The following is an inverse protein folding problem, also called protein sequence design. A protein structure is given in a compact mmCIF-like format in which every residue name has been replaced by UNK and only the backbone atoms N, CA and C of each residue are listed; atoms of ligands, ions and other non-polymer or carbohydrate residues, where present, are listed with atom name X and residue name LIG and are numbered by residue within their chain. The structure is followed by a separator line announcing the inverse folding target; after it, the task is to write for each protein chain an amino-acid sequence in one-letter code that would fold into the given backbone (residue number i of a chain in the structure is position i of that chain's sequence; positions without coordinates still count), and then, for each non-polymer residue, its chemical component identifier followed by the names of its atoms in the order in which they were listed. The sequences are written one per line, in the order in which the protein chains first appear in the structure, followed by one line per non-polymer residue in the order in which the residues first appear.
data_IF_154262706212
#
_entry.id   IF_154262706212
#
_cell.length_a   1.000
_cell.length_b   1.000
_cell.length_c   1.000
_cell.angle_alpha   90.00
_cell.angle_beta   90.00
_cell.angle_gamma   90.00
#
_symmetry.space_group_name_H-M   'P 1'
#
loop_
_entity.id
_entity.type
_entity.pdbx_description
1 polymer ?
#
# COMPACT_ATOMS: atom_id res chain seq x y z
N UNK A 1 9.76 -21.67 6.38
CA UNK A 1 9.03 -21.02 5.14
C UNK A 1 8.85 -22.49 4.21
N UNK A 2 9.33 -23.43 4.12
CA UNK A 2 8.55 -24.27 3.62
C UNK A 2 6.98 -24.90 3.64
N UNK A 3 7.27 -24.94 4.77
CA UNK A 3 5.19 -25.13 5.41
C UNK A 3 4.74 -24.36 4.72
N UNK A 4 4.88 -22.68 5.26
CA UNK A 4 3.97 -21.63 5.06
C UNK A 4 3.48 -21.70 3.05
N UNK A 5 4.96 -22.10 2.31
CA UNK A 5 4.20 -21.98 1.27
C UNK A 5 3.64 -23.36 0.77
N UNK A 6 4.17 -24.79 1.39
CA UNK A 6 3.11 -25.39 0.73
C UNK A 6 1.40 -25.27 1.29
N UNK A 7 1.18 -24.71 2.90
CA UNK A 7 -0.04 -24.25 3.46
C UNK A 7 -0.49 -23.44 1.86
N UNK A 8 0.05 -22.02 1.38
CA UNK A 8 -0.17 -21.48 0.63
C UNK A 8 -0.91 -21.73 -0.56
N UNK A 9 -0.01 -23.00 -1.28
CA UNK A 9 -0.17 -23.73 -2.38
C UNK A 9 -1.68 -24.68 -2.15
N UNK A 10 -1.56 -25.05 -0.95
CA UNK A 10 -2.95 -26.19 -0.44
C UNK A 10 -3.85 -24.65 -0.75
N UNK A 11 -4.01 -23.62 -0.24
CA UNK A 11 -5.11 -22.72 -0.17
C UNK A 11 -5.42 -22.45 -1.47
N UNK A 12 -4.06 -22.20 -2.53
CA UNK A 12 -4.63 -21.84 -3.93
C UNK A 12 -5.03 -22.64 -4.58
N UNK A 13 -4.58 -23.98 -4.76
CA UNK A 13 -5.20 -25.54 -4.93
C UNK A 13 -7.24 -25.58 -4.35
N UNK A 14 -6.83 -25.25 -3.31
CA UNK A 14 -8.40 -25.33 -2.68
C UNK A 14 -9.54 -24.20 -3.58
N UNK A 15 -8.83 -23.42 -3.35
CA UNK A 15 -9.89 -21.55 -3.42
C UNK A 15 -9.73 -21.04 -4.88
N UNK A 16 -8.43 -21.33 -5.47
CA UNK A 16 -8.20 -20.36 -6.46
C UNK A 16 -7.34 -19.69 -6.37
N UNK A 17 -6.39 -18.79 -7.15
CA UNK A 17 -6.02 -18.02 -7.08
C UNK A 17 -6.32 -17.09 -6.09
N UNK A 18 -5.07 -16.02 -5.54
CA UNK A 18 -5.41 -14.92 -4.77
C UNK A 18 -6.36 -13.80 -6.03
N UNK A 19 -6.91 -13.15 -5.14
CA UNK A 19 -7.65 -11.74 -6.04
C UNK A 19 -7.02 -10.32 -5.38
N UNK A 20 -6.74 -10.22 -4.10
CA UNK A 20 -5.83 -9.15 -3.55
C UNK A 20 -4.46 -9.55 -2.62
N UNK A 21 -3.33 -8.87 -3.38
CA UNK A 21 -2.12 -9.07 -2.48
C UNK A 21 -1.88 -7.42 -1.86
N UNK A 22 -1.85 -7.67 -0.51
CA UNK A 22 -1.59 -6.65 0.44
C UNK A 22 -0.31 -6.36 1.19
N UNK A 23 0.37 -4.95 1.02
CA UNK A 23 1.35 -4.80 1.70
C UNK A 23 0.95 -4.13 3.04
N UNK A 24 1.16 -4.26 4.25
CA UNK A 24 0.95 -3.70 5.76
C UNK A 24 2.71 -3.34 6.22
N UNK A 25 3.00 -2.24 6.35
CA UNK A 25 4.09 -1.87 6.95
C UNK A 25 4.31 -1.17 8.05
N UNK A 26 4.76 -1.74 9.14
CA UNK A 26 4.74 -0.68 10.41
C UNK A 26 5.62 0.91 10.21
N UNK A 27 4.69 1.58 11.07
CA UNK A 27 5.18 2.86 10.86
C UNK A 27 5.79 3.64 12.21
N UNK A 28 6.70 3.57 12.61
CA UNK A 28 7.39 3.71 14.11
C UNK A 28 7.27 5.15 14.52
N UNK A 29 6.53 5.97 13.73
CA UNK A 29 5.53 7.24 13.97
C UNK A 29 4.23 6.97 14.61
N UNK A 30 3.62 5.75 14.03
CA UNK A 30 2.52 5.85 15.10
C UNK A 30 2.44 6.51 16.41
N UNK A 31 1.29 6.83 17.09
CA UNK A 31 1.18 7.58 18.28
C UNK A 31 1.09 6.17 19.15
N UNK A 32 0.87 5.35 19.35
CA UNK A 32 0.99 4.56 20.38
C UNK A 32 2.26 3.95 20.58
N UNK A 33 3.03 4.16 19.27
CA UNK A 33 4.64 3.74 19.59
C UNK A 33 5.29 4.88 20.38
N UNK A 34 5.23 6.20 19.73
CA UNK A 34 5.61 7.24 20.63
C UNK A 34 5.48 7.97 21.64
N UNK A 35 4.00 7.64 22.01
CA UNK A 35 3.55 7.52 23.69
C UNK A 35 4.00 6.86 24.15
N UNK A 36 5.06 5.36 24.04
CA UNK A 36 4.97 4.37 25.21
C UNK A 36 6.55 4.41 25.42
N UNK A 37 7.18 5.64 24.74
CA UNK A 37 8.49 5.85 25.02
C UNK A 37 9.03 6.65 26.17
N UNK A 38 10.12 6.36 26.68
CA UNK A 38 10.35 6.98 28.23
C UNK A 38 11.64 7.86 28.18
N UNK A 39 11.77 8.86 28.59
CA UNK A 39 12.69 9.98 28.73
C UNK A 39 13.15 10.07 27.11
N UNK A 40 14.62 9.43 26.74
CA UNK A 40 15.47 10.05 25.51
C UNK A 40 14.96 8.35 24.48
N UNK A 41 14.11 7.53 24.86
CA UNK A 41 14.20 6.26 24.38
C UNK A 41 13.66 6.90 22.98
N UNK A 42 14.20 6.07 21.57
CA UNK A 42 13.65 5.91 20.30
C UNK A 42 12.86 4.85 20.09
N UNK A 43 11.71 4.78 18.65
CA UNK A 43 11.08 3.59 18.81
C UNK A 43 12.07 2.51 18.17
N UNK A 44 13.20 2.92 17.86
CA UNK A 44 14.25 1.88 17.24
C UNK A 44 15.25 1.06 18.72
N UNK A 45 14.85 1.79 20.09
CA UNK A 45 15.57 1.29 20.62
C UNK A 45 14.44 0.07 21.41
N UNK A 46 13.69 0.03 20.74
CA UNK A 46 12.08 -0.78 21.57
C UNK A 46 11.71 -1.64 20.88
N UNK A 47 12.11 -2.25 20.39
CA UNK A 47 11.59 -4.19 19.00
C UNK A 47 10.30 -4.13 19.43
N UNK A 48 10.21 -4.35 21.41
CA UNK A 48 9.31 -5.00 21.82
C UNK A 48 8.09 -4.27 21.56
N UNK A 49 7.50 -3.46 22.19
CA UNK A 49 6.85 -1.99 21.48
C UNK A 49 6.33 -2.09 20.20
N UNK A 50 7.26 -1.82 19.26
CA UNK A 50 6.97 -1.66 17.60
C UNK A 50 6.01 -3.40 16.97
N UNK A 51 7.05 -4.46 17.28
CA UNK A 51 5.98 -5.67 17.37
C UNK A 51 4.85 -5.59 18.12
N UNK A 52 4.42 -5.17 19.24
CA UNK A 52 3.14 -4.97 19.92
C UNK A 52 2.24 -4.25 19.35
N UNK A 53 2.31 -3.31 18.82
CA UNK A 53 1.79 -2.57 18.21
C UNK A 53 1.92 -2.74 16.54
N UNK A 54 2.02 -2.88 15.90
CA UNK A 54 2.15 -3.59 14.76
C UNK A 54 0.99 -5.04 14.82
N UNK A 55 1.12 -5.75 15.51
CA UNK A 55 0.55 -6.80 15.53
C UNK A 55 -0.70 -6.41 16.13
N UNK A 56 -1.42 -5.41 16.90
CA UNK A 56 -2.28 -4.95 17.25
C UNK A 56 -3.07 -4.58 16.01
N UNK A 57 -2.39 -3.49 15.30
CA UNK A 57 -2.90 -2.65 14.27
C UNK A 57 -3.00 -4.06 13.01
N UNK A 58 -2.28 -4.88 12.79
CA UNK A 58 -2.57 -6.00 11.74
C UNK A 58 -3.81 -6.81 12.00
N UNK A 59 -4.07 -7.32 13.37
CA UNK A 59 -5.17 -7.57 13.59
C UNK A 59 -6.92 -6.74 13.42
N UNK A 60 -6.20 -5.56 13.67
CA UNK A 60 -7.90 -4.94 13.24
C UNK A 60 -7.94 -4.73 12.09
N UNK A 61 -6.61 -4.66 10.94
CA UNK A 61 -6.62 -4.75 9.58
C UNK A 61 -7.26 -5.80 9.19
N UNK A 62 -7.16 -7.04 9.79
CA UNK A 62 -7.32 -8.66 9.29
C UNK A 62 -8.88 -8.56 9.79
N UNK A 63 -9.64 -7.97 10.65
CA UNK A 63 -10.71 -7.87 11.33
C UNK A 63 -11.44 -7.07 10.46
N UNK A 64 -11.47 -6.08 10.04
CA UNK A 64 -11.56 -4.92 9.34
C UNK A 64 -11.93 -5.58 7.29
N UNK A 65 -11.28 -6.66 7.42
CA UNK A 65 -11.02 -7.27 6.26
C UNK A 65 -11.89 -8.65 5.88
N UNK A 66 -11.65 -9.62 7.03
CA UNK A 66 -12.63 -10.89 7.31
C UNK A 66 -13.87 -10.44 7.64
N UNK A 67 -14.51 -9.53 8.81
CA UNK A 67 -15.53 -9.19 9.59
C UNK A 67 -16.35 -8.21 9.04
N UNK A 68 -15.55 -7.20 9.04
CA UNK A 68 -16.57 -6.31 8.45
C UNK A 68 -16.55 -5.82 6.69
N UNK A 69 -16.01 -7.00 5.87
CA UNK A 69 -16.05 -6.98 4.44
C UNK A 69 -15.55 -5.81 3.74
N UNK A 70 -14.66 -4.90 4.07
CA UNK A 70 -14.19 -3.80 3.47
C UNK A 70 -13.73 -4.05 1.95
N UNK A 71 -13.41 -5.38 1.81
CA UNK A 71 -13.22 -6.10 0.19
C UNK A 71 -14.40 -6.56 0.08
N UNK A 72 -15.31 -7.17 0.41
CA UNK A 72 -16.39 -8.25 0.40
C UNK A 72 -16.14 -9.55 1.12
N UNK A 73 -17.14 -10.32 0.42
CA UNK A 73 -16.19 -11.39 1.39
C UNK A 73 -15.30 -12.70 0.98
N UNK A 74 -14.52 -12.86 2.10
CA UNK A 74 -13.24 -13.40 2.28
C UNK A 74 -13.69 -14.75 2.17
N UNK A 75 -13.08 -15.50 1.07
CA UNK A 75 -13.33 -17.04 1.65
C UNK A 75 -11.86 -17.79 2.32
N UNK A 76 -11.08 -16.81 2.26
CA UNK A 76 -9.61 -17.83 2.29
C UNK A 76 -8.84 -16.55 2.54
N UNK A 77 -7.51 -16.20 3.41
CA UNK A 77 -6.58 -15.45 3.39
C UNK A 77 -5.09 -16.85 3.95
N UNK A 78 -4.37 -15.77 3.61
CA UNK A 78 -2.91 -16.07 4.57
C UNK A 78 -1.96 -14.66 4.69
N UNK A 79 -1.30 -15.06 5.29
CA UNK A 79 0.12 -13.99 5.21
C UNK A 79 1.07 -14.22 5.53
N UNK A 80 1.92 -13.32 5.62
CA UNK A 80 3.74 -14.02 6.29
C UNK A 80 3.87 -12.56 6.87
N UNK A 81 4.91 -12.65 7.91
CA UNK A 81 5.10 -11.13 8.44
C UNK A 81 6.66 -11.26 8.51
N UNK A 82 7.47 -10.34 7.65
CA UNK A 82 8.76 -10.39 7.94
C UNK A 82 9.27 -8.96 8.03
N UNK A 83 11.12 -9.74 8.47
CA UNK A 83 11.61 -8.03 9.42
C UNK A 83 12.24 -7.51 8.03
N UNK A 84 12.06 -6.46 7.32
CA UNK A 84 13.12 -6.15 6.20
C UNK A 84 14.50 -5.41 6.80
N UNK A 85 15.46 -5.78 5.84
CA UNK A 85 16.57 -4.45 6.41
C UNK A 85 17.00 -3.73 7.27
N UNK A 86 15.77 -3.00 7.74
CA UNK A 86 15.68 -1.78 9.06
C UNK A 86 15.26 -2.07 10.50
N UNK A 87 14.97 -3.95 10.21
CA UNK A 87 14.61 -4.44 11.26
C UNK A 87 12.74 -3.72 11.79
N UNK A 88 12.02 -3.57 11.24
CA UNK A 88 10.07 -3.23 10.81
C UNK A 88 9.62 -4.24 10.47
N UNK A 89 8.56 -4.56 11.03
CA UNK A 89 7.96 -5.93 10.84
C UNK A 89 6.64 -5.31 9.52
N UNK A 90 6.94 -6.11 8.71
CA UNK A 90 5.76 -5.75 7.17
C UNK A 90 4.83 -6.71 7.07
N UNK A 91 3.72 -6.93 6.53
CA UNK A 91 2.83 -8.48 6.57
C UNK A 91 2.62 -8.28 5.05
N UNK A 92 2.63 -9.28 4.21
CA UNK A 92 2.05 -9.50 3.25
C UNK A 92 1.14 -10.75 3.01
N UNK A 93 0.21 -10.12 2.65
CA UNK A 93 -1.42 -10.84 2.96
C UNK A 93 -1.88 -11.40 1.48
N UNK A 94 -2.73 -12.45 1.03
CA UNK A 94 -3.10 -12.69 0.22
C UNK A 94 -4.48 -12.89 0.57
N UNK A 95 -5.55 -12.25 -0.32
CA UNK A 95 -7.16 -12.60 -0.03
C UNK A 95 -7.77 -13.72 -1.52
N UNK A 96 -8.25 -14.69 -1.32
CA UNK A 96 -9.33 -14.87 -1.93
C UNK A 96 -10.79 -14.54 -1.69
N UNK A 97 -11.49 -13.72 -2.80
CA UNK A 97 -12.94 -13.75 -2.44
C UNK A 97 -13.99 -14.31 -3.27
N UNK A 98 -15.26 -14.22 -2.73
CA UNK A 98 -16.10 -15.40 -2.99
C UNK A 98 -16.91 -14.38 -4.41
N UNK A 99 -17.24 -15.14 -4.78
CA UNK A 99 -17.85 -15.06 -6.67
C UNK A 99 -18.46 -13.32 -7.09
N UNK A 100 -19.24 -12.88 -6.02
CA UNK A 100 -19.90 -11.52 -6.04
C UNK A 100 -19.14 -10.57 -5.77
N UNK A 101 -17.62 -11.02 -4.89
CA UNK A 101 -16.93 -9.99 -4.44
C UNK A 101 -15.61 -9.70 -5.71
N UNK A 102 -15.56 -10.13 -6.52
CA UNK A 102 -14.30 -10.59 -7.45
C UNK A 102 -14.35 -9.61 -8.14
N UNK A 103 -13.25 -8.69 -8.12
CA UNK A 103 -12.56 -7.70 -9.25
C UNK A 103 -12.57 -8.38 -10.96
N UNK A 104 -13.79 -7.74 -11.31
CA UNK A 104 -14.14 -8.55 -12.82
C UNK A 104 -13.58 -7.24 -13.80
N UNK A 105 -14.01 -6.25 -13.18
CA UNK A 105 -13.67 -4.79 -14.24
C UNK A 105 -13.02 -3.91 -13.75
N UNK A 106 -12.68 -2.45 -14.91
CA UNK A 106 -11.93 -1.66 -14.72
C UNK A 106 -12.46 -0.51 -13.14
N UNK A 107 -14.19 -0.92 -13.28
CA UNK A 107 -14.88 0.08 -11.97
C UNK A 107 -14.27 -0.59 -10.88
N UNK A 108 -14.33 -2.16 -10.55
CA UNK A 108 -14.53 -2.54 -9.58
C UNK A 108 -12.63 -2.38 -9.25
N UNK A 109 -11.83 -2.41 -10.13
CA UNK A 109 -10.48 -2.34 -9.89
C UNK A 109 -10.14 -1.16 -9.02
N UNK A 110 -10.99 0.38 -9.50
CA UNK A 110 -11.08 1.81 -9.33
C UNK A 110 -12.04 1.79 -7.82
N UNK A 111 -13.11 0.99 -7.24
CA UNK A 111 -13.32 1.03 -5.67
C UNK A 111 -12.33 0.22 -4.90
N UNK A 112 -11.01 -0.25 -5.65
CA UNK A 112 -10.29 -1.00 -4.66
C UNK A 112 -8.62 -0.18 -4.44
N UNK A 113 -8.48 0.51 -5.86
CA UNK A 113 -7.34 1.13 -5.88
C UNK A 113 -7.43 2.50 -6.35
N UNK A 114 -6.30 3.58 -6.19
CA UNK A 114 -7.10 5.13 -6.59
C UNK A 114 -5.66 4.96 -6.36
N UNK A 115 -4.89 5.57 -7.83
CA UNK A 115 -4.10 6.76 -8.22
C UNK A 115 -4.09 7.90 -8.18
N UNK A 116 -5.39 8.32 -7.48
CA UNK A 116 -4.96 9.87 -7.46
C UNK A 116 -5.44 10.64 -5.78
N UNK A 117 -5.00 11.99 -6.08
CA UNK A 117 -5.02 12.51 -4.39
C UNK A 117 -6.80 12.80 -4.05
N UNK A 118 -6.98 12.45 -3.03
CA UNK A 118 -8.17 12.69 -2.62
C UNK A 118 -8.28 14.28 -2.37
N UNK A 119 -9.79 14.83 -2.34
CA UNK A 119 -9.75 16.41 -2.40
C UNK A 119 -10.10 16.62 -0.80
N UNK A 120 -8.79 17.27 -0.77
CA UNK A 120 -8.71 17.91 0.98
C UNK A 120 -10.14 18.43 1.12
N UNK A 121 -10.92 19.34 0.47
CA UNK A 121 -12.26 19.43 0.81
C UNK A 121 -13.08 18.81 1.37
N UNK A 122 -12.61 17.32 0.91
CA UNK A 122 -14.34 15.98 1.34
C UNK A 122 -13.64 15.33 2.54
N UNK A 123 -12.08 15.01 2.37
CA UNK A 123 -11.40 14.29 3.20
C UNK A 123 -9.94 14.85 3.63
N UNK A 124 -10.10 16.08 4.39
CA UNK A 124 -8.46 16.14 4.51
C UNK A 124 -7.29 14.94 4.97
N UNK A 125 -8.33 14.10 6.17
CA UNK A 125 -7.42 13.27 6.65
C UNK A 125 -6.66 12.43 5.78
N UNK A 126 -7.35 11.81 4.94
CA UNK A 126 -7.16 10.87 4.09
C UNK A 126 -6.13 11.87 2.73
N UNK A 127 -6.06 12.94 2.61
CA UNK A 127 -5.47 13.88 1.48
C UNK A 127 -3.92 13.69 2.41
N UNK A 128 -4.08 14.14 3.99
CA UNK A 128 -2.51 14.24 4.48
C UNK A 128 -2.05 13.33 4.59
N UNK A 129 -2.40 11.71 4.90
CA UNK A 129 -1.75 10.48 4.61
C UNK A 129 -1.31 10.15 3.35
N UNK A 130 -2.27 10.48 2.09
CA UNK A 130 -1.92 9.84 0.84
C UNK A 130 -0.38 11.32 0.23
N UNK A 131 -0.11 12.30 0.55
CA UNK A 131 0.39 13.08 0.19
C UNK A 131 1.52 12.91 1.11
N UNK A 132 1.79 12.22 2.30
CA UNK A 132 2.40 12.32 3.25
C UNK A 132 3.27 10.30 3.25
N UNK A 133 3.09 9.94 2.39
CA UNK A 133 3.38 8.14 2.70
C UNK A 133 3.27 7.46 1.20
N UNK A 134 1.84 7.90 0.34
CA UNK A 134 1.66 7.49 -1.10
C UNK A 134 2.05 8.26 -1.96
N UNK A 135 3.03 9.25 -2.22
CA UNK A 135 3.67 9.70 -2.80
C UNK A 135 5.21 9.18 -3.65
N UNK A 136 5.24 8.94 -4.67
CA UNK A 136 6.72 9.01 -5.14
C UNK A 136 7.49 10.31 -4.99
N UNK A 137 8.72 10.25 -4.24
CA UNK A 137 9.37 11.50 -4.44
C UNK A 137 9.69 11.96 -5.59
N UNK A 138 9.57 13.24 -5.87
CA UNK A 138 11.04 13.71 -6.99
C UNK A 138 11.37 13.02 -7.97
N UNK A 139 11.86 12.97 -8.83
CA UNK A 139 12.69 12.21 -9.75
C UNK A 139 13.08 12.37 -10.51
N UNK A 140 13.88 11.94 -11.40
CA UNK A 140 14.36 12.57 -13.05
C UNK A 140 15.04 13.74 -12.64
N UNK A 141 14.70 15.01 -13.96
CA UNK A 141 14.89 15.99 -13.81
C UNK A 141 15.14 16.90 -12.70
N UNK A 142 13.57 16.85 -11.71
CA UNK A 142 13.36 17.11 -10.75
C UNK A 142 14.79 17.11 -9.82
N UNK A 143 15.30 16.14 -9.61
CA UNK A 143 16.27 15.32 -8.73
C UNK A 143 16.75 14.18 -9.01
N UNK A 144 17.73 14.15 -9.75
CA UNK A 144 18.54 13.09 -10.10
C UNK A 144 19.72 12.31 -9.50
N UNK A 145 19.18 12.32 -8.14
CA UNK A 145 19.79 11.97 -6.82
C UNK A 145 19.00 10.91 -6.54
N UNK A 146 17.44 10.84 -6.70
CA UNK A 146 17.40 10.10 -6.08
C UNK A 146 17.32 8.51 -6.42
N UNK A 147 17.23 7.88 -5.01
CA UNK A 147 17.62 6.72 -4.80
C UNK A 147 17.01 5.23 -6.09
N UNK A 148 15.48 5.84 -6.98
CA UNK A 148 15.12 5.04 -8.21
C UNK A 148 15.50 5.51 -9.33
N UNK A 149 16.46 6.22 -9.31
CA UNK A 149 17.00 6.90 -10.42
C UNK A 149 18.41 5.80 -11.10
N UNK A 150 18.11 5.22 -12.45
CA UNK A 150 19.52 4.24 -12.92
C UNK A 150 19.57 4.95 -14.48
N UNK A 151 20.41 4.60 -14.82
CA UNK A 151 20.48 4.88 -16.15
C UNK A 151 20.31 6.25 -16.67
N UNK A 152 20.19 7.03 -15.88
CA UNK A 152 19.43 8.84 -15.66
C UNK A 152 17.63 8.50 -15.68
N UNK A 153 17.01 7.55 -15.65
CA UNK A 153 15.42 7.40 -15.79
C UNK A 153 15.49 6.74 -14.04
N UNK A 154 14.29 7.02 -13.65
CA UNK A 154 13.30 6.53 -12.94
C UNK A 154 13.07 4.80 -13.13
N UNK A 155 13.70 4.11 -12.21
CA UNK A 155 13.63 3.10 -12.66
C UNK A 155 11.97 2.27 -12.39
N UNK A 156 11.38 3.22 -12.04
CA UNK A 156 9.48 2.80 -11.78
C UNK A 156 8.73 3.90 -12.72
N UNK A 157 9.50 4.05 -13.55
CA UNK A 157 8.77 4.83 -14.44
C UNK A 157 8.06 6.24 -14.24
N UNK A 158 8.47 7.04 -13.01
CA UNK A 158 7.59 8.08 -12.52
C UNK A 158 8.28 9.56 -13.23
N UNK A 159 7.51 10.66 -13.58
CA UNK A 159 6.04 10.44 -13.27
C UNK A 159 5.36 10.00 -14.17
N UNK A 160 4.42 9.18 -14.18
CA UNK A 160 3.41 8.28 -14.85
C UNK A 160 2.42 9.17 -16.14
N UNK A 161 1.73 8.80 -16.55
CA UNK A 161 1.04 9.43 -17.49
C UNK A 161 -0.26 9.51 -17.30
N UNK A 162 -1.10 10.71 -17.43
CA UNK A 162 -2.35 10.81 -16.97
C UNK A 162 -3.21 9.91 -17.82
N UNK A 163 -4.14 9.62 -17.57
CA UNK A 163 -5.30 8.60 -17.75
C UNK A 163 -6.49 8.89 -17.27
N UNK A 164 -7.70 9.14 -18.11
CA UNK A 164 -9.21 8.98 -17.64
C UNK A 164 -9.60 7.71 -16.98
N UNK A 165 -9.29 7.15 -17.73
CA UNK A 165 -9.67 5.47 -17.13
C UNK A 165 -8.84 4.74 -17.12
N UNK A 166 -9.46 3.82 -16.21
CA UNK A 166 -8.20 2.52 -16.04
C UNK A 166 -8.29 1.42 -17.05
N UNK A 167 -7.09 1.09 -17.21
CA UNK A 167 -6.72 0.17 -18.49
C UNK A 167 -5.74 -0.95 -18.16
N UNK A 168 -6.70 -1.98 -19.25
CA UNK A 168 -5.96 -2.77 -18.88
C UNK A 168 -4.25 -3.03 -19.84
N UNK A 169 -3.93 -4.20 -19.51
CA UNK A 169 -1.84 -3.87 -19.50
C UNK A 169 -1.65 -5.45 -19.97
N UNK A 170 -0.70 -5.21 -21.31
CA UNK A 170 -0.42 -6.59 -21.70
C UNK A 170 0.52 -7.70 -20.88
N UNK A 171 0.75 -6.49 -19.71
CA UNK A 171 1.77 -7.41 -18.61
C UNK A 171 1.01 -7.76 -17.60
N UNK A 172 -0.43 -7.83 -17.68
CA UNK A 172 -1.12 -8.31 -16.48
C UNK A 172 -1.42 -7.05 -15.19
N UNK A 173 -0.90 -5.85 -15.62
CA UNK A 173 -0.78 -4.71 -14.42
C UNK A 173 -1.66 -3.96 -14.88
N UNK A 174 -2.76 -3.41 -14.04
CA UNK A 174 -3.58 -2.45 -15.12
C UNK A 174 -2.97 -1.27 -14.86
N UNK A 175 -3.23 -0.17 -15.93
CA UNK A 175 -3.09 1.00 -15.99
C UNK A 175 -3.74 1.87 -14.91
N UNK A 176 -3.95 2.61 -14.06
CA UNK A 176 -4.23 2.83 -13.38
C UNK A 176 -4.80 4.46 -13.44
N UNK A 177 -6.48 4.64 -13.43
CA UNK A 177 -6.78 6.02 -13.64
C UNK A 177 -5.95 7.16 -12.77
N UNK A 178 -5.88 8.39 -13.43
CA UNK A 178 -4.72 9.20 -12.88
C UNK A 178 -5.43 10.54 -13.77
N UNK A 179 -6.49 10.94 -13.40
CA UNK A 179 -7.14 12.07 -14.11
C UNK A 179 -6.12 13.62 -13.62
N UNK A 180 -5.69 14.38 -14.50
CA UNK A 180 -5.46 15.33 -14.75
C UNK A 180 -6.14 16.56 -13.57
N UNK A 181 -5.46 16.65 -12.23
CA UNK A 181 -6.16 17.92 -11.22
C UNK A 181 -4.65 18.78 -11.23
N UNK A 182 -5.25 19.73 -10.58
CA UNK A 182 -4.54 21.03 -10.03
C UNK A 182 -3.13 20.57 -8.91
N UNK A 183 -2.37 20.28 -9.63
CA UNK A 183 -1.06 20.54 -8.63
C UNK A 183 -1.03 20.67 -6.98
N UNK A 184 -1.23 19.91 -6.47
CA UNK A 184 -0.16 20.52 -5.00
C UNK A 184 0.66 20.64 -4.32
N UNK A 185 0.67 21.66 -3.48
CA UNK A 185 2.43 21.59 -2.78
C UNK A 185 2.48 20.54 -1.71
N UNK A 186 3.50 20.12 -2.18
CA UNK A 186 3.66 18.79 -0.87
C UNK A 186 5.15 19.13 -0.74
N UNK A 187 5.51 19.64 0.70
CA UNK A 187 7.05 20.26 1.00
C UNK A 187 7.09 21.31 0.05
N UNK A 188 8.51 21.30 -1.00
CA UNK A 188 8.70 22.14 -1.78
C UNK A 188 8.71 21.86 -2.67
N UNK A 189 7.80 21.20 -3.46
CA UNK A 189 7.73 20.18 -4.75
C UNK A 189 6.02 20.16 -5.11
N UNK A 190 5.75 20.85 -5.94
CA UNK A 190 4.55 21.01 -6.73
C UNK A 190 4.15 19.41 -7.59
N UNK A 191 3.14 18.58 -7.14
CA UNK A 191 2.64 17.17 -7.58
C UNK A 191 1.21 17.07 -7.77
N UNK A 192 1.13 15.99 -8.44
CA UNK A 192 0.11 15.36 -9.48
C UNK A 192 0.00 14.23 -9.04
N UNK A 193 -1.62 13.62 -9.58
CA UNK A 193 -2.07 12.29 -9.88
C UNK A 193 -0.82 11.12 -10.23
N UNK A 194 0.27 11.88 -11.58
CA UNK A 194 0.79 11.33 -11.64
C UNK A 194 2.24 10.90 -10.89
N UNK A 195 2.60 10.81 -9.75
CA UNK A 195 3.15 11.28 -8.70
C UNK A 195 2.45 9.94 -7.52
N UNK A 196 1.19 9.85 -7.25
CA UNK A 196 1.00 8.88 -6.59
C UNK A 196 0.89 7.29 -6.95
N UNK A 197 1.29 6.94 -5.57
CA UNK A 197 1.94 5.69 -5.80
C UNK A 197 0.68 4.46 -5.32
N UNK A 198 -0.46 3.80 -6.75
CA UNK A 198 -1.46 2.97 -5.78
C UNK A 198 -0.85 1.64 -5.13
#
# INVERSE_FOLDING_TARGET
MQQNYQDAMAMVRNFGKPDLFLTFTCNPSWSEILNSMEGVQRPKDRSDIIVRVFNMKLKELLENICKHGIFGTVLAYIYVIEFQKRGLPHAHILLTLDSESKIRTKNDVDKFVSAELPDPCTDLRLFQIITKYMVHGPCGTININSPCMRDGQCCKCFPKQFKDDTEENVNGYPIYRRRATEPVQVGKYSIDNRWVVP
#
